data_IF_233986548357
#
_entry.id   IF_233986548357
#
_cell.length_a   1.000
_cell.length_b   1.000
_cell.length_c   1.000
_cell.angle_alpha   90.00
_cell.angle_beta   90.00
_cell.angle_gamma   90.00
#
_symmetry.space_group_name_H-M   'P 1'
#
loop_
_entity.id
_entity.type
_entity.pdbx_description
1 polymer ?
#
# COMPACT_ATOMS: atom_id res chain seq x y z
N UNK A 1 -4.70 1.07 9.02
CA UNK A 1 -4.74 1.36 7.80
C UNK A 1 -3.48 2.25 7.62
N UNK A 2 -3.32 2.20 6.63
CA UNK A 2 -2.29 2.60 6.12
C UNK A 2 -2.28 3.90 4.98
N UNK A 3 -1.69 5.29 5.72
CA UNK A 3 -1.56 6.44 5.12
C UNK A 3 -0.51 6.99 4.17
N UNK A 4 -0.14 7.60 3.59
CA UNK A 4 0.73 8.25 2.75
C UNK A 4 0.26 9.01 1.56
N UNK A 5 0.94 10.21 1.35
CA UNK A 5 1.19 11.21 0.32
C UNK A 5 2.14 10.65 -0.92
N UNK A 6 1.59 11.04 -2.39
CA UNK A 6 2.43 10.98 -2.90
C UNK A 6 2.33 12.70 -3.96
N UNK A 7 3.38 12.89 -4.22
CA UNK A 7 3.33 14.08 -5.34
C UNK A 7 3.04 13.90 -6.21
N UNK A 8 2.25 14.37 -6.94
CA UNK A 8 1.74 13.79 -8.81
C UNK A 8 1.68 15.17 -9.74
N UNK A 9 2.49 16.65 -8.79
CA UNK A 9 2.63 17.77 -10.22
C UNK A 9 0.90 17.82 -10.78
N UNK A 10 1.02 18.29 -11.61
CA UNK A 10 0.03 18.87 -12.57
C UNK A 10 -0.73 17.25 -13.02
N UNK A 11 0.17 16.08 -12.75
CA UNK A 11 -0.30 14.81 -13.59
C UNK A 11 -1.14 13.80 -12.77
N UNK A 12 -1.51 12.86 -13.24
CA UNK A 12 -1.91 11.94 -12.17
C UNK A 12 -0.95 11.49 -11.24
N UNK A 13 -0.84 10.31 -10.27
CA UNK A 13 0.16 9.52 -9.64
C UNK A 13 0.12 8.10 -10.05
N UNK A 14 1.62 8.45 -11.04
CA UNK A 14 1.58 7.02 -11.09
C UNK A 14 2.01 5.80 -10.57
N UNK A 15 0.90 4.79 -11.75
CA UNK A 15 0.48 3.12 -11.12
C UNK A 15 1.76 2.32 -10.39
N UNK A 16 1.65 2.24 -8.82
CA UNK A 16 2.97 1.05 -8.69
C UNK A 16 1.83 0.02 -7.72
N UNK A 17 2.50 -1.14 -7.17
CA UNK A 17 2.16 -1.86 -7.14
C UNK A 17 2.79 -2.15 -5.41
N UNK A 18 1.77 -1.77 -4.53
CA UNK A 18 2.15 -1.67 -2.83
C UNK A 18 2.08 -3.00 -2.37
N UNK A 19 2.77 -3.13 -1.38
CA UNK A 19 2.83 -4.65 -0.46
C UNK A 19 3.10 -4.77 0.37
N UNK A 20 2.32 -5.21 1.73
CA UNK A 20 2.65 -4.93 3.02
C UNK A 20 3.47 -6.27 3.60
N UNK A 21 4.64 -6.49 3.65
CA UNK A 21 5.48 -8.03 4.16
C UNK A 21 5.17 -7.77 5.98
N UNK A 22 5.00 -9.05 6.42
CA UNK A 22 4.90 -9.18 7.79
C UNK A 22 6.59 -10.23 7.93
N UNK A 23 6.57 -10.26 9.36
CA UNK A 23 7.98 -10.67 9.85
C UNK A 23 7.77 -12.40 9.65
N UNK A 24 6.52 -13.40 9.45
CA UNK A 24 6.30 -14.86 9.01
C UNK A 24 6.21 -14.12 7.23
N UNK A 25 7.04 -14.63 6.69
CA UNK A 25 6.82 -14.82 4.95
C UNK A 25 5.92 -16.42 4.68
N UNK A 26 4.92 -15.90 4.04
CA UNK A 26 4.28 -16.89 3.16
C UNK A 26 4.56 -16.66 1.60
N UNK A 27 3.96 -17.48 1.22
CA UNK A 27 4.48 -17.96 -0.65
C UNK A 27 4.02 -16.61 -1.25
N UNK A 28 2.74 -15.98 -0.72
CA UNK A 28 1.71 -14.85 -1.15
C UNK A 28 1.32 -13.75 -0.45
N UNK A 29 2.39 -12.80 -0.38
CA UNK A 29 1.57 -11.92 -0.13
C UNK A 29 0.67 -11.43 -0.86
N UNK A 30 -0.62 -10.26 -0.23
CA UNK A 30 -1.12 -9.47 -1.28
C UNK A 30 -1.22 -8.42 -1.84
N UNK A 31 -1.28 -7.67 -2.72
CA UNK A 31 -0.61 -6.90 -3.41
C UNK A 31 -2.22 -5.65 -4.09
N UNK A 32 -1.59 -4.37 -3.45
CA UNK A 32 -2.37 -3.43 -3.77
C UNK A 32 -2.02 -2.80 -5.10
N UNK A 33 -3.25 -2.49 -6.50
CA UNK A 33 -2.53 -1.24 -7.63
C UNK A 33 -2.86 -0.11 -7.21
N UNK A 34 -1.91 0.54 -6.81
CA UNK A 34 -2.26 2.16 -6.15
C UNK A 34 -2.95 2.93 -7.48
N UNK A 35 -2.89 2.56 -8.51
CA UNK A 35 -3.89 2.98 -9.66
C UNK A 35 -5.61 3.04 -9.51
N UNK A 36 -5.32 1.88 -8.92
CA UNK A 36 -6.95 1.14 -8.47
C UNK A 36 -7.58 2.36 -7.13
N UNK A 37 -6.60 3.10 -6.17
CA UNK A 37 -7.16 3.49 -5.34
C UNK A 37 -7.75 4.83 -5.54
N UNK A 38 -8.83 5.09 -5.06
CA UNK A 38 -9.59 6.93 -4.26
C UNK A 38 -8.28 7.30 -3.76
N UNK A 39 -8.31 9.07 -4.11
CA UNK A 39 -7.63 9.87 -3.18
C UNK A 39 -8.68 10.37 -2.14
N UNK A 40 -7.77 10.30 -0.94
CA UNK A 40 -8.77 10.62 0.18
C UNK A 40 -8.77 12.13 0.63
N UNK A 41 -7.75 13.08 -0.05
CA UNK A 41 -7.35 13.90 0.02
C UNK A 41 -6.28 14.33 -1.16
N UNK A 42 -6.51 16.13 -1.69
CA UNK A 42 -5.44 16.13 -2.42
C UNK A 42 -5.01 18.29 -2.25
N UNK A 43 -3.99 18.44 -1.98
CA UNK A 43 -3.82 19.93 -1.74
C UNK A 43 -2.20 19.88 -2.48
N UNK A 44 -1.84 21.24 -2.98
CA UNK A 44 -0.45 21.43 -3.34
C UNK A 44 -0.05 20.38 -4.26
N UNK A 45 -0.52 19.95 -5.25
CA UNK A 45 0.19 19.04 -6.07
C UNK A 45 0.26 17.72 -5.48
N UNK A 46 -0.12 17.27 -3.99
CA UNK A 46 -0.15 15.85 -3.25
C UNK A 46 -1.43 15.45 -3.23
N UNK A 47 -1.29 13.89 -3.34
CA UNK A 47 -2.51 13.12 -2.94
C UNK A 47 -2.32 12.57 -2.01
N UNK A 48 -3.36 12.56 -0.71
CA UNK A 48 -3.09 11.35 0.47
C UNK A 48 -3.88 10.44 -0.08
N UNK A 49 -3.22 9.17 -0.14
CA UNK A 49 -4.11 7.52 0.06
C UNK A 49 -4.24 7.14 1.15
N UNK A 50 -5.53 6.65 1.99
CA UNK A 50 -6.07 5.83 2.97
C UNK A 50 -6.22 4.66 2.56
N UNK A 51 -5.30 3.54 2.97
CA UNK A 51 -5.45 2.39 2.53
C UNK A 51 -6.01 1.11 3.61
N UNK A 52 -7.30 0.76 3.40
CA UNK A 52 -7.71 -0.55 4.34
C UNK A 52 -6.75 -1.68 5.09
N UNK A 53 -6.07 -2.22 5.63
CA UNK A 53 -5.10 -2.90 5.68
C UNK A 53 -5.96 -4.73 5.35
N UNK A 54 -6.98 -4.57 5.59
CA UNK A 54 -7.35 -5.75 5.09
C UNK A 54 -7.86 -6.03 3.10
N UNK A 55 -7.19 -4.75 3.13
CA UNK A 55 -6.75 -5.09 1.01
C UNK A 55 -5.80 -5.64 0.70
N UNK A 56 -4.59 -6.12 1.90
CA UNK A 56 -3.21 -6.33 2.16
C UNK A 56 -3.53 -7.78 2.76
N UNK A 57 -4.74 -8.35 3.11
CA UNK A 57 -5.19 -9.41 3.45
C UNK A 57 -5.47 -10.68 3.01
N UNK A 58 -5.37 -11.98 2.42
CA UNK A 58 -5.95 -13.07 1.77
C UNK A 58 -7.45 -13.35 2.28
N UNK A 59 -7.31 -12.96 3.31
CA UNK A 59 -9.22 -13.05 4.27
C UNK A 59 -9.62 -11.95 4.97
N UNK A 60 -11.19 -12.03 4.58
CA UNK A 60 -11.84 -11.16 5.21
C UNK A 60 -12.15 -11.41 7.04
N UNK A 61 -11.03 -11.83 7.55
CA UNK A 61 -11.32 -12.04 8.81
C UNK A 61 -11.02 -10.46 9.88
N UNK A 62 -12.22 -9.80 9.79
CA UNK A 62 -11.71 -8.99 11.10
C UNK A 62 -10.43 -7.84 11.35
N UNK A 63 -10.55 -6.88 10.04
CA UNK A 63 -10.23 -5.85 10.02
C UNK A 63 -9.26 -5.30 10.32
N UNK A 64 -7.84 -6.49 10.40
CA UNK A 64 -6.51 -6.68 10.42
C UNK A 64 -5.70 -7.27 9.40
N UNK A 65 -4.47 -7.03 9.30
CA UNK A 65 -3.48 -7.35 8.22
C UNK A 65 -2.96 -8.90 8.63
N UNK A 66 -2.93 -9.81 7.91
CA UNK A 66 -2.76 -11.48 8.30
C UNK A 66 -1.36 -11.42 7.43
N UNK A 67 -0.77 -10.83 7.15
CA UNK A 67 0.58 -10.40 6.28
C UNK A 67 0.10 -11.43 5.10
N UNK A 68 1.49 -12.08 4.32
CA UNK A 68 1.78 -12.87 3.65
C UNK A 68 1.48 -13.81 3.59
N UNK A 69 0.77 -14.82 5.02
CA UNK A 69 0.83 -16.23 5.66
C UNK A 69 -0.47 -16.70 5.61
N UNK A 70 -1.17 -18.36 5.21
CA UNK A 70 -1.95 -18.55 4.90
C UNK A 70 -2.57 -18.94 6.50
N UNK A 71 -1.92 -18.43 7.81
CA UNK A 71 -2.35 -18.47 8.85
C UNK A 71 -2.57 -17.74 10.13
N UNK A 72 -3.22 -17.99 11.48
CA UNK A 72 -4.34 -17.23 11.45
C UNK A 72 -4.34 -16.63 12.74
N UNK A 73 -2.88 -15.03 13.04
CA UNK A 73 -2.85 -14.39 14.15
C UNK A 73 -2.49 -13.19 12.92
N UNK A 74 -3.07 -12.20 13.54
CA UNK A 74 -2.59 -10.97 12.56
C UNK A 74 -1.15 -10.58 13.33
N UNK A 75 -0.44 -10.22 12.03
CA UNK A 75 0.90 -10.18 11.65
C UNK A 75 1.35 -8.50 11.91
N UNK A 76 2.49 -8.83 12.44
CA UNK A 76 2.99 -7.31 12.43
C UNK A 76 3.88 -6.76 11.14
N UNK A 77 3.57 -5.58 10.35
CA UNK A 77 4.04 -5.18 9.08
C UNK A 77 5.21 -4.74 9.62
N UNK A 78 6.41 -5.43 9.34
CA UNK A 78 8.28 -5.23 9.54
C UNK A 78 8.26 -4.41 7.99
N UNK A 79 7.89 -4.52 7.00
CA UNK A 79 8.04 -3.76 5.85
C UNK A 79 6.95 -3.21 4.82
N UNK A 80 6.89 -2.04 4.11
CA UNK A 80 6.03 -1.27 2.70
C UNK A 80 7.01 -0.91 1.94
N UNK A 81 6.85 -1.74 0.60
CA UNK A 81 6.79 -2.10 -0.30
C UNK A 81 6.35 -1.42 -1.67
N UNK A 82 6.74 -0.65 -2.30
CA UNK A 82 6.64 0.18 -3.73
C UNK A 82 7.23 -0.35 -4.47
N UNK A 83 6.55 -1.06 -5.45
CA UNK A 83 7.24 -1.95 -6.80
C UNK A 83 6.72 -1.44 -8.31
N UNK A 84 7.57 -0.81 -8.95
CA UNK A 84 7.00 -0.55 -10.51
C UNK A 84 7.26 -2.08 -11.20
N UNK A 85 5.99 -2.67 -11.23
CA UNK A 85 6.29 -4.01 -11.56
C UNK A 85 5.97 -3.74 -13.49
N UNK A 86 5.56 -2.23 -14.03
CA UNK A 86 5.05 -2.11 -15.73
C UNK A 86 6.40 -1.60 -16.31
N UNK A 87 7.38 -1.24 -15.29
CA UNK A 87 8.97 -0.91 -16.68
C UNK A 87 8.81 0.26 -17.35
N UNK A 88 7.70 1.44 -16.25
CA UNK A 88 7.99 2.44 -16.99
C UNK A 88 8.73 3.43 -15.87
N UNK A 89 9.53 4.62 -16.64
CA UNK A 89 10.18 6.08 -16.26
C UNK A 89 9.54 7.08 -15.05
N UNK A 90 9.54 6.73 -14.07
CA UNK A 90 9.01 8.06 -12.89
C UNK A 90 9.52 8.29 -11.87
N UNK A 91 9.42 9.35 -11.44
CA UNK A 91 10.03 10.25 -9.93
C UNK A 91 8.66 9.87 -9.56
N UNK A 92 9.43 9.50 -8.38
CA UNK A 92 7.78 9.45 -6.80
C UNK A 92 8.44 9.81 -6.33
N UNK A 93 7.43 11.15 -5.26
CA UNK A 93 8.01 11.25 -3.98
C UNK A 93 6.87 10.89 -2.79
N UNK A 94 7.43 10.28 -1.85
CA UNK A 94 6.67 9.67 -0.83
C UNK A 94 6.56 10.68 0.17
N UNK A 95 5.64 10.93 1.16
CA UNK A 95 6.00 11.40 2.23
C UNK A 95 4.93 11.31 2.99
N UNK A 96 5.15 11.94 4.61
CA UNK A 96 4.12 11.58 5.62
C UNK A 96 3.39 9.82 5.57
N UNK A 97 4.62 8.76 5.28
CA UNK A 97 3.81 6.80 5.43
C UNK A 97 3.97 6.89 6.36
N UNK A 98 2.55 6.60 6.99
CA UNK A 98 1.66 5.93 8.48
C UNK A 98 1.24 4.98 8.38
N UNK A 99 1.76 3.84 9.28
CA UNK A 99 0.54 2.67 9.58
C UNK A 99 0.13 2.44 10.80
N UNK A 100 -1.22 2.78 10.95
CA UNK A 100 -2.33 2.88 11.92
C UNK A 100 -2.94 1.38 12.27
#
# INVERSE_FOLDING_TARGET
TLEYWVYRGPNSVPPLTLTLISNQQGDNCNTVDTGSLSQSDSSNGWAKFQVPLSRFSTRSSGGGFLGCSNQGSPLNVVKIEWQNKNNFNALICLDAVQLY
#
